data_IF_115976715365
#
_entry.id   IF_115976715365
#
_cell.length_a   1.000
_cell.length_b   1.000
_cell.length_c   1.000
_cell.angle_alpha   90.00
_cell.angle_beta   90.00
_cell.angle_gamma   90.00
#
_symmetry.space_group_name_H-M   'P 1'
#
loop_
_entity.id
_entity.type
_entity.pdbx_description
1 polymer ?
#
# COMPACT_ATOMS: atom_id res chain seq x y z
N UNK A 1 -18.78 -20.36 -24.17
CA UNK A 1 -19.20 -21.07 -22.38
C UNK A 1 -18.03 -21.79 -22.13
N UNK A 2 -17.74 -21.57 -20.29
CA UNK A 2 -16.86 -22.96 -20.00
C UNK A 2 -17.89 -23.36 -18.38
N UNK A 3 -18.67 -24.23 -18.57
CA UNK A 3 -19.76 -24.90 -18.06
C UNK A 3 -21.13 -23.50 -17.90
N UNK A 4 -20.86 -22.62 -16.65
CA UNK A 4 -22.02 -21.79 -16.66
C UNK A 4 -20.96 -19.94 -16.55
N UNK A 5 -19.81 -19.88 -17.14
CA UNK A 5 -18.83 -18.98 -17.04
C UNK A 5 -19.12 -18.63 -19.10
N UNK A 6 -19.53 -17.72 -19.02
CA UNK A 6 -19.25 -16.77 -20.42
C UNK A 6 -17.81 -16.21 -20.91
N UNK A 7 -17.39 -16.78 -22.07
CA UNK A 7 -16.07 -15.86 -21.90
C UNK A 7 -16.20 -14.66 -22.98
N UNK A 8 -15.76 -13.61 -22.64
CA UNK A 8 -16.24 -12.46 -22.90
C UNK A 8 -14.85 -11.63 -24.40
N UNK A 9 -14.00 -11.49 -23.63
CA UNK A 9 -12.75 -11.08 -24.43
C UNK A 9 -11.34 -11.52 -23.73
N UNK A 10 -10.13 -11.77 -24.06
CA UNK A 10 -9.02 -11.82 -23.71
C UNK A 10 -8.21 -11.05 -23.26
N UNK A 11 -7.79 -10.96 -22.45
CA UNK A 11 -7.02 -10.19 -21.51
C UNK A 11 -5.10 -10.75 -21.57
N UNK A 12 -5.43 -11.27 -21.06
CA UNK A 12 -3.24 -11.45 -21.48
C UNK A 12 -3.48 -13.18 -21.78
N UNK A 13 -1.90 -13.75 -22.53
CA UNK A 13 -1.61 -14.96 -22.94
C UNK A 13 -0.27 -15.14 -22.07
N UNK A 14 -0.27 -16.48 -21.45
CA UNK A 14 1.51 -16.58 -21.14
C UNK A 14 2.08 -17.96 -21.18
N UNK A 15 2.65 -18.88 -20.83
CA UNK A 15 3.35 -19.63 -20.40
C UNK A 15 2.87 -20.47 -20.59
N UNK A 16 1.84 -21.03 -19.26
CA UNK A 16 0.38 -21.80 -18.46
C UNK A 16 -0.75 -21.73 -19.70
N UNK A 17 -1.22 -20.53 -20.12
CA UNK A 17 -2.87 -20.44 -20.57
C UNK A 17 -2.99 -19.03 -21.00
N UNK A 18 -4.18 -18.45 -21.01
CA UNK A 18 -4.58 -17.51 -21.31
C UNK A 18 -5.32 -17.09 -20.21
N UNK A 19 -5.59 -15.69 -20.22
CA UNK A 19 -6.72 -15.11 -19.33
C UNK A 19 -7.51 -14.15 -19.91
N UNK A 20 -9.21 -14.59 -19.66
CA UNK A 20 -9.95 -14.01 -20.53
C UNK A 20 -11.06 -13.29 -19.41
N UNK A 21 -11.37 -12.21 -19.67
CA UNK A 21 -12.85 -11.83 -19.08
C UNK A 21 -14.04 -12.38 -19.62
N UNK A 22 -14.72 -12.79 -18.36
CA UNK A 22 -15.83 -13.67 -18.47
C UNK A 22 -16.83 -13.46 -17.51
N UNK A 23 -18.38 -14.15 -17.71
CA UNK A 23 -19.02 -13.66 -16.60
C UNK A 23 -19.50 -15.11 -16.14
N UNK A 24 -19.97 -14.88 -15.11
CA UNK A 24 -20.29 -15.63 -14.27
C UNK A 24 -21.72 -16.22 -14.22
N UNK A 25 -22.75 -16.54 -14.94
CA UNK A 25 -24.46 -16.35 -15.02
C UNK A 25 -24.84 -17.02 -13.87
N UNK A 26 -24.31 -17.86 -12.94
CA UNK A 26 -24.95 -18.57 -11.73
C UNK A 26 -25.21 -17.13 -10.70
N UNK A 27 -24.22 -16.39 -10.60
CA UNK A 27 -24.32 -15.21 -9.76
C UNK A 27 -24.14 -14.30 -10.26
N UNK A 28 -24.52 -13.78 -11.70
CA UNK A 28 -24.08 -12.28 -11.90
C UNK A 28 -23.56 -12.05 -11.87
N UNK A 29 -22.22 -11.91 -11.94
CA UNK A 29 -21.18 -10.95 -11.71
C UNK A 29 -19.93 -11.20 -12.86
N UNK A 30 -18.94 -10.24 -13.07
CA UNK A 30 -17.91 -10.30 -13.63
C UNK A 30 -16.61 -11.44 -13.44
N UNK A 31 -15.99 -11.93 -13.71
CA UNK A 31 -14.79 -13.10 -13.69
C UNK A 31 -13.81 -12.82 -14.13
N UNK A 32 -12.43 -13.31 -14.12
CA UNK A 32 -11.51 -13.54 -14.64
C UNK A 32 -10.84 -14.81 -14.88
N UNK A 33 -11.03 -15.46 -16.09
CA UNK A 33 -11.28 -17.19 -16.55
C UNK A 33 -9.62 -17.13 -16.99
N UNK A 34 -8.88 -18.04 -16.19
CA UNK A 34 -7.52 -18.88 -16.53
C UNK A 34 -7.89 -20.04 -17.27
N UNK A 35 -7.20 -20.14 -18.42
CA UNK A 35 -7.69 -21.71 -19.34
C UNK A 35 -5.82 -22.17 -18.79
N UNK A 36 -5.97 -23.28 -19.04
CA UNK A 36 -4.37 -24.27 -18.99
C UNK A 36 -4.13 -24.73 -20.40
N UNK A 37 -2.84 -24.76 -21.28
CA UNK A 37 -2.79 -24.93 -22.06
C UNK A 37 -2.81 -26.79 -22.32
N UNK A 38 -3.56 -27.42 -23.36
CA UNK A 38 -3.75 -28.34 -23.45
C UNK A 38 -2.18 -29.23 -23.43
N UNK A 39 -1.32 -28.75 -23.43
CA UNK A 39 -0.08 -29.74 -23.75
C UNK A 39 0.55 -29.96 -22.17
N UNK A 40 0.14 -28.62 -20.93
CA UNK A 40 0.57 -28.53 -20.08
C UNK A 40 -0.88 -29.73 -19.12
N UNK A 41 -1.73 -29.73 -20.05
CA UNK A 41 -3.00 -30.60 -19.05
C UNK A 41 -3.07 -31.44 -19.36
N UNK A 42 -2.26 -32.23 -20.28
CA UNK A 42 -1.51 -33.74 -20.92
C UNK A 42 -0.76 -34.41 -19.31
N UNK A 43 -0.28 -33.45 -18.67
CA UNK A 43 0.70 -34.00 -17.44
C UNK A 43 -0.30 -34.22 -16.08
N UNK A 44 -0.71 -35.20 -15.99
CA UNK A 44 -1.17 -35.80 -14.58
C UNK A 44 -0.76 -34.83 -13.67
N UNK A 45 1.08 -34.88 -13.09
CA UNK A 45 1.00 -34.12 -12.37
C UNK A 45 1.16 -32.92 -11.87
N UNK A 46 1.22 -32.01 -13.12
CA UNK A 46 1.02 -30.97 -13.07
C UNK A 46 -0.43 -30.60 -12.74
N UNK A 47 -1.70 -31.39 -13.17
CA UNK A 47 -2.97 -31.04 -13.09
C UNK A 47 -3.18 -30.95 -11.62
N UNK A 48 -2.65 -31.81 -11.22
CA UNK A 48 -3.02 -32.40 -9.16
C UNK A 48 -2.36 -31.41 -8.59
N UNK A 49 -0.98 -30.62 -9.41
CA UNK A 49 -0.32 -29.58 -7.90
C UNK A 49 -1.54 -28.29 -8.36
N UNK A 50 -1.42 -28.04 -9.99
CA UNK A 50 -2.65 -26.96 -10.05
C UNK A 50 -4.02 -26.87 -9.33
N UNK A 51 -4.21 -28.25 -9.16
CA UNK A 51 -5.84 -28.36 -8.51
C UNK A 51 -5.33 -27.74 -7.35
N UNK A 52 -4.72 -28.52 -6.15
CA UNK A 52 -4.12 -28.39 -5.05
C UNK A 52 -3.93 -27.19 -4.50
N UNK A 53 -2.95 -26.51 -5.45
CA UNK A 53 -2.43 -24.93 -5.33
C UNK A 53 -3.78 -23.94 -5.64
N UNK A 54 -4.51 -24.30 -6.33
CA UNK A 54 -6.21 -23.54 -6.47
C UNK A 54 -6.82 -23.86 -5.68
N UNK A 55 -7.04 -25.12 -4.58
CA UNK A 55 -7.98 -24.83 -3.79
C UNK A 55 -7.33 -24.59 -2.03
N UNK A 56 -5.62 -24.49 -2.31
CA UNK A 56 -5.06 -23.81 -1.31
C UNK A 56 -5.96 -22.27 -1.46
N UNK A 57 -5.04 -21.89 -2.06
CA UNK A 57 -5.46 -20.05 -2.57
C UNK A 57 -6.70 -19.78 -2.37
N UNK A 58 -7.58 -20.65 -2.83
CA UNK A 58 -9.20 -20.16 -2.58
C UNK A 58 -9.84 -20.42 -0.79
N UNK A 59 -8.65 -20.93 0.06
CA UNK A 59 -9.23 -20.66 1.58
C UNK A 59 -8.30 -19.51 1.90
N UNK A 60 -7.79 -18.55 1.05
CA UNK A 60 -6.88 -17.16 1.66
C UNK A 60 -8.16 -16.21 1.45
N UNK A 61 -9.00 -15.85 2.37
CA UNK A 61 -9.66 -14.60 2.14
C UNK A 61 -9.31 -13.47 2.74
N UNK A 62 -9.02 -12.90 1.98
CA UNK A 62 -8.51 -11.58 2.74
C UNK A 62 -8.33 -10.81 1.17
N UNK A 63 -8.65 -8.95 1.41
CA UNK A 63 -8.97 -7.96 0.82
C UNK A 63 -7.83 -7.79 -0.48
N UNK A 64 -6.30 -8.19 0.08
CA UNK A 64 -5.20 -8.35 -1.09
C UNK A 64 -5.08 -9.32 -1.75
N UNK A 65 -5.64 -10.24 -1.47
CA UNK A 65 -5.64 -11.56 -2.17
C UNK A 65 -6.56 -11.93 -3.72
N UNK A 66 -6.27 -12.24 -4.41
CA UNK A 66 -7.33 -12.35 -5.69
C UNK A 66 -8.07 -13.55 -5.20
N UNK A 67 -9.46 -13.81 -4.86
CA UNK A 67 -9.98 -14.93 -4.53
C UNK A 67 -9.94 -15.83 -5.70
N UNK A 68 -10.41 -16.92 -5.35
CA UNK A 68 -10.31 -18.11 -6.31
C UNK A 68 -11.88 -18.72 -6.78
N UNK A 69 -13.27 -18.89 -7.17
CA UNK A 69 -14.29 -19.21 -7.27
C UNK A 69 -14.63 -20.30 -7.72
N UNK A 70 -13.62 -20.90 -8.79
CA UNK A 70 -13.80 -22.28 -9.32
C UNK A 70 -12.54 -22.57 -9.72
N UNK A 71 -12.31 -23.74 -9.67
CA UNK A 71 -11.63 -24.80 -10.52
C UNK A 71 -11.96 -25.76 -11.23
N UNK A 72 -12.34 -26.37 -12.36
CA UNK A 72 -12.36 -27.54 -13.11
C UNK A 72 -11.69 -27.90 -14.33
N UNK A 73 -12.61 -28.55 -14.86
CA UNK A 73 -12.89 -28.93 -16.33
C UNK A 73 -14.22 -28.70 -17.41
N UNK A 74 -14.00 -28.29 -18.37
CA UNK A 74 -14.95 -28.47 -19.33
C UNK A 74 -14.68 -28.80 -20.48
N UNK A 75 -15.13 -29.96 -22.02
CA UNK A 75 -14.59 -30.29 -22.91
C UNK A 75 -12.97 -30.33 -23.16
N UNK A 76 -12.64 -30.90 -22.04
CA UNK A 76 -10.94 -31.22 -21.97
C UNK A 76 -10.47 -29.81 -21.54
N UNK A 77 -10.41 -28.89 -21.28
CA UNK A 77 -10.17 -27.48 -21.09
C UNK A 77 -10.02 -27.29 -19.74
N UNK A 78 -9.15 -27.32 -19.14
CA UNK A 78 -8.85 -26.86 -17.55
C UNK A 78 -8.91 -25.69 -17.51
N UNK A 79 -9.63 -25.02 -16.38
CA UNK A 79 -9.49 -23.28 -16.56
C UNK A 79 -9.86 -23.27 -14.99
N UNK A 80 -9.59 -21.77 -14.03
CA UNK A 80 -10.46 -21.79 -13.15
C UNK A 80 -10.79 -20.22 -12.96
N UNK A 81 -11.76 -19.54 -12.61
CA UNK A 81 -12.79 -18.68 -12.33
C UNK A 81 -12.25 -18.13 -11.22
N UNK A 82 -11.68 -16.84 -10.96
CA UNK A 82 -11.24 -15.54 -9.98
C UNK A 82 -11.93 -14.60 -9.98
N UNK A 83 -11.82 -13.95 -9.01
CA UNK A 83 -12.21 -12.72 -9.12
C UNK A 83 -11.53 -11.27 -10.28
N UNK A 84 -12.20 -10.96 -10.98
CA UNK A 84 -11.44 -10.05 -12.03
C UNK A 84 -11.45 -8.68 -11.31
N UNK A 85 -9.49 -8.14 -11.32
CA UNK A 85 -9.05 -6.97 -10.80
C UNK A 85 -9.03 -6.37 -12.34
N UNK A 86 -9.46 -4.96 -12.57
CA UNK A 86 -9.70 -4.32 -13.26
C UNK A 86 -9.04 -2.92 -13.99
N UNK A 87 -7.85 -2.78 -13.01
CA UNK A 87 -7.06 -1.46 -13.12
C UNK A 87 -5.50 -2.10 -13.89
N UNK A 88 -5.02 -3.61 -14.00
CA UNK A 88 -4.09 -3.86 -14.64
C UNK A 88 -2.77 -4.07 -13.35
N UNK A 89 -1.61 -4.41 -14.14
CA UNK A 89 -0.74 -5.06 -12.92
C UNK A 89 0.53 -3.74 -12.70
N UNK A 90 1.00 -3.86 -11.48
CA UNK A 90 1.82 -3.04 -11.24
C UNK A 90 3.47 -2.99 -12.14
N UNK A 91 3.64 -4.40 -12.70
CA UNK A 91 4.66 -4.00 -14.31
C UNK A 91 4.15 -3.17 -15.11
N UNK A 92 2.75 -2.82 -15.59
CA UNK A 92 1.94 -1.84 -16.41
C UNK A 92 2.09 -0.54 -15.92
N UNK A 93 2.10 -0.51 -14.70
CA UNK A 93 2.48 0.94 -14.12
C UNK A 93 4.50 1.07 -14.23
N UNK A 94 5.17 0.41 -14.49
CA UNK A 94 6.49 0.14 -14.59
C UNK A 94 6.77 0.74 -16.09
N UNK A 95 6.15 0.32 -16.78
CA UNK A 95 6.25 0.54 -18.51
C UNK A 95 7.19 1.40 -18.44
N UNK A 96 8.21 1.82 -19.29
CA UNK A 96 8.99 3.09 -19.85
C UNK A 96 10.17 3.83 -18.42
N UNK A 97 10.24 2.46 -17.55
CA UNK A 97 11.22 2.63 -16.25
C UNK A 97 10.80 3.49 -15.17
N UNK A 98 9.54 4.09 -14.83
CA UNK A 98 8.76 5.03 -13.90
C UNK A 98 8.64 4.65 -13.02
N UNK A 99 9.61 5.11 -11.63
CA UNK A 99 9.63 4.53 -10.45
C UNK A 99 8.25 4.73 -10.21
N UNK A 100 7.50 4.13 -9.16
CA UNK A 100 6.41 4.59 -8.55
C UNK A 100 6.76 5.65 -7.13
N UNK A 101 5.66 6.60 -7.24
CA UNK A 101 5.63 7.50 -5.58
C UNK A 101 5.73 6.20 -4.34
N UNK A 102 7.13 6.88 -3.64
CA UNK A 102 7.08 6.08 -2.23
C UNK A 102 5.89 5.63 -1.62
N UNK A 103 5.31 6.52 -1.59
CA UNK A 103 3.87 6.70 -0.34
C UNK A 103 2.80 5.54 -0.95
N UNK A 104 3.01 5.32 -2.23
CA UNK A 104 1.97 4.41 -2.69
C UNK A 104 2.32 2.90 -3.03
N UNK A 105 3.84 2.83 -2.80
CA UNK A 105 4.49 1.15 -2.66
C UNK A 105 4.26 1.23 -1.44
N UNK A 106 4.67 1.72 -0.09
CA UNK A 106 4.26 1.51 1.08
C UNK A 106 2.65 1.30 1.62
N UNK A 107 1.66 1.86 0.98
CA UNK A 107 0.79 1.74 1.09
C UNK A 107 0.07 0.54 0.40
N UNK A 108 0.80 -0.49 -0.75
CA UNK A 108 -0.33 -1.26 -0.99
C UNK A 108 0.71 -2.26 -0.29
N UNK A 109 2.09 -2.27 -0.20
CA UNK A 109 2.86 -3.51 0.31
C UNK A 109 2.22 -4.06 2.16
N UNK A 110 1.79 -2.50 2.56
CA UNK A 110 0.79 -2.99 4.02
C UNK A 110 0.05 -4.34 3.91
N UNK A 111 -0.87 -3.68 2.91
CA UNK A 111 -2.10 -4.40 2.52
C UNK A 111 -1.67 -6.00 1.80
N UNK A 112 -0.62 -5.52 1.38
CA UNK A 112 -0.15 -7.15 0.61
C UNK A 112 0.65 -8.34 1.11
N UNK A 113 1.46 -7.76 2.71
CA UNK A 113 2.22 -8.31 3.49
C UNK A 113 1.02 -8.66 5.03
N UNK A 114 -0.42 -8.09 4.81
CA UNK A 114 -1.39 -8.68 5.58
C UNK A 114 -2.01 -9.72 4.56
N UNK A 115 -1.90 -9.64 3.55
CA UNK A 115 -2.84 -11.29 2.83
C UNK A 115 -1.52 -11.90 3.19
N UNK A 116 -0.60 -12.08 2.61
CA UNK A 116 0.50 -12.97 3.12
C UNK A 116 0.64 -13.55 4.11
N UNK A 117 0.22 -12.66 5.51
CA UNK A 117 0.04 -13.48 6.83
C UNK A 117 -0.77 -14.49 6.71
N UNK A 118 -1.68 -13.77 6.37
CA UNK A 118 -3.21 -14.71 5.96
C UNK A 118 -2.88 -16.38 5.27
N UNK A 119 -2.41 -15.94 4.03
CA UNK A 119 -1.79 -17.42 3.31
C UNK A 119 -0.68 -18.21 4.27
N UNK A 120 0.02 -17.51 5.12
CA UNK A 120 1.29 -17.87 5.85
C UNK A 120 0.51 -18.91 7.09
N UNK A 121 -0.43 -18.56 7.57
CA UNK A 121 -1.51 -19.15 8.79
C UNK A 121 -1.56 -20.34 8.20
N UNK A 122 -2.28 -20.57 6.80
CA UNK A 122 -2.63 -21.78 6.27
C UNK A 122 -1.67 -22.61 5.46
N UNK A 123 0.03 -22.09 5.75
CA UNK A 123 1.19 -22.57 5.32
C UNK A 123 1.53 -22.44 3.94
N UNK A 124 0.80 -21.70 3.05
CA UNK A 124 0.82 -21.01 1.79
C UNK A 124 2.23 -20.62 1.69
N UNK A 125 2.72 -20.45 0.64
CA UNK A 125 3.92 -19.88 0.30
C UNK A 125 3.63 -19.30 -0.92
N UNK A 126 3.82 -18.33 -1.60
CA UNK A 126 3.59 -17.52 -2.86
C UNK A 126 5.07 -18.31 -3.86
N UNK A 127 5.85 -17.71 -3.58
CA UNK A 127 7.03 -18.20 -4.22
C UNK A 127 7.01 -17.25 -5.66
N UNK A 128 6.13 -16.74 -6.36
CA UNK A 128 6.55 -15.84 -7.74
C UNK A 128 5.60 -14.08 -7.14
N UNK A 129 5.81 -13.78 -6.26
CA UNK A 129 5.67 -12.43 -5.94
C UNK A 129 6.94 -11.54 -7.25
N UNK A 130 5.91 -10.72 -7.81
CA UNK A 130 6.71 -9.76 -8.62
C UNK A 130 5.77 -8.68 -9.03
N UNK A 131 6.08 -7.90 -9.83
CA UNK A 131 4.81 -6.44 -10.24
C UNK A 131 4.01 -6.99 -11.20
N UNK A 132 4.28 -8.00 -11.92
CA UNK A 132 3.16 -8.75 -12.62
C UNK A 132 2.11 -9.71 -11.92
N UNK A 133 1.95 -10.03 -11.12
CA UNK A 133 0.91 -10.53 -10.74
C UNK A 133 0.39 -9.95 -9.06
N UNK A 134 1.08 -8.24 -8.83
CA UNK A 134 0.17 -7.51 -8.39
C UNK A 134 -0.45 -6.73 -8.80
N UNK A 135 -2.04 -7.20 -9.13
CA UNK A 135 -3.04 -6.54 -9.76
C UNK A 135 -3.56 -5.29 -8.52
N UNK A 136 -4.22 -4.08 -9.33
CA UNK A 136 -4.83 -3.04 -8.57
C UNK A 136 -6.03 -3.05 -9.44
N UNK A 137 -6.79 -2.78 -8.67
CA UNK A 137 -8.33 -2.15 -9.02
C UNK A 137 -8.81 -0.67 -9.03
N UNK A 138 -9.57 -0.43 -9.37
CA UNK A 138 -10.36 1.00 -10.27
C UNK A 138 -10.24 1.54 -9.07
N UNK A 139 -9.90 0.83 -7.52
CA UNK A 139 -10.53 1.67 -6.30
C UNK A 139 -8.99 1.90 -5.90
N UNK A 140 -7.62 1.56 -6.78
CA UNK A 140 -6.24 1.76 -6.66
C UNK A 140 -5.82 0.56 -5.30
N UNK A 141 -6.76 -0.27 -5.07
CA UNK A 141 -6.11 -0.97 -3.93
C UNK A 141 -4.95 -2.45 -5.01
N UNK A 142 -4.48 -2.88 -4.31
CA UNK A 142 -3.16 -3.98 -4.71
C UNK A 142 -3.91 -4.94 -3.92
N UNK A 143 -4.00 -6.08 -5.22
CA UNK A 143 -4.01 -7.64 -5.13
C UNK A 143 -3.08 -8.88 -5.44
N UNK A 144 -2.96 -9.35 -4.45
CA UNK A 144 -2.25 -10.34 -4.79
C UNK A 144 -2.60 -11.76 -6.00
N UNK A 145 -2.28 -11.89 -6.77
CA UNK A 145 -2.55 -12.80 -7.58
C UNK A 145 -1.41 -14.20 -8.18
N UNK A 146 -1.77 -14.91 -8.67
CA UNK A 146 -1.02 -16.28 -9.33
C UNK A 146 -0.11 -17.15 -8.38
N UNK A 147 -0.47 -17.74 -7.26
CA UNK A 147 0.15 -18.00 -6.01
C UNK A 147 0.61 -19.29 -6.73
N UNK A 148 2.21 -19.54 -6.73
CA UNK A 148 3.18 -20.17 -7.44
C UNK A 148 2.36 -21.65 -8.02
N UNK A 149 2.01 -21.14 -8.68
CA UNK A 149 0.73 -22.60 -9.71
C UNK A 149 1.98 -23.19 -10.76
N UNK A 150 3.09 -22.34 -10.75
CA UNK A 150 4.41 -22.90 -12.15
C UNK A 150 5.44 -23.52 -10.97
N UNK A 151 5.69 -23.39 -10.06
CA UNK A 151 7.16 -23.94 -9.42
C UNK A 151 7.36 -25.65 -9.75
N UNK A 152 8.86 -25.63 -10.26
CA UNK A 152 9.15 -26.56 -10.78
C UNK A 152 9.09 -27.81 -9.86
N UNK A 153 9.02 -29.40 -10.23
CA UNK A 153 9.01 -30.32 -9.21
C UNK A 153 10.50 -30.42 -8.58
N UNK A 154 10.31 -30.40 -7.12
CA UNK A 154 11.67 -30.48 -6.28
C UNK A 154 11.34 -29.61 -5.11
N UNK A 155 10.44 -28.75 -5.17
CA UNK A 155 10.50 -28.21 -3.38
C UNK A 155 9.77 -28.48 -2.87
N UNK A 156 8.80 -29.33 -2.60
CA UNK A 156 8.00 -30.29 -1.53
C UNK A 156 8.90 -31.10 -0.93
N UNK A 157 9.40 -31.16 0.25
CA UNK A 157 9.26 -32.61 0.61
C UNK A 157 7.74 -32.79 1.42
N UNK A 158 7.73 -33.69 0.51
CA UNK A 158 6.66 -35.08 1.74
C UNK A 158 7.46 -35.46 2.59
N UNK A 159 6.55 -35.50 3.98
CA UNK A 159 7.23 -36.46 5.09
C UNK A 159 7.49 -37.93 4.95
N UNK A 160 7.79 -38.38 3.47
CA UNK A 160 7.81 -39.71 3.45
C UNK A 160 9.47 -40.16 2.48
N UNK A 161 10.60 -39.98 3.16
CA UNK A 161 12.12 -40.25 2.28
C UNK A 161 11.66 -41.25 1.29
N UNK A 162 12.08 -40.52 -0.03
CA UNK A 162 12.67 -40.83 -1.04
C UNK A 162 13.34 -39.84 -1.52
N UNK A 163 14.97 -39.87 -1.33
CA UNK A 163 16.15 -39.41 -2.01
C UNK A 163 16.15 -39.36 -3.72
N UNK A 164 15.63 -37.94 -4.36
CA UNK A 164 15.76 -37.92 -5.67
C UNK A 164 16.86 -36.96 -5.46
N UNK A 165 18.16 -37.86 -5.92
CA UNK A 165 19.38 -37.06 -6.76
C UNK A 165 19.05 -37.42 -8.13
N UNK A 166 18.70 -36.20 -8.49
CA UNK A 166 19.24 -36.15 -10.13
C UNK A 166 18.62 -34.83 -10.70
N UNK A 167 19.18 -33.72 -10.60
CA UNK A 167 19.26 -32.38 -11.12
C UNK A 167 20.36 -32.11 -11.82
N UNK A 168 21.70 -32.61 -11.87
CA UNK A 168 22.68 -32.12 -11.94
C UNK A 168 23.41 -32.68 -13.79
N UNK A 169 22.61 -33.39 -14.11
CA UNK A 169 22.86 -34.24 -15.28
C UNK A 169 22.14 -33.80 -16.49
N UNK A 170 22.96 -33.31 -17.65
CA UNK A 170 22.33 -32.68 -18.85
C UNK A 170 21.20 -33.24 -19.45
N UNK A 171 20.29 -33.48 -19.27
CA UNK A 171 18.83 -33.90 -20.34
C UNK A 171 17.96 -33.11 -20.19
N UNK A 172 17.57 -32.47 -20.97
CA UNK A 172 16.25 -31.62 -21.36
C UNK A 172 15.22 -31.85 -20.47
N UNK A 173 15.14 -31.47 -19.85
CA UNK A 173 14.02 -30.70 -18.77
C UNK A 173 13.43 -29.45 -19.71
N UNK A 174 12.39 -29.59 -20.58
CA UNK A 174 11.52 -28.33 -20.88
C UNK A 174 11.35 -27.32 -20.46
N UNK A 175 12.25 -26.69 -19.32
CA UNK A 175 11.42 -25.73 -18.51
C UNK A 175 11.55 -24.64 -19.37
N UNK A 176 10.28 -23.74 -19.71
CA UNK A 176 9.64 -22.79 -20.78
C UNK A 176 10.58 -21.75 -20.26
N UNK A 177 11.79 -21.57 -21.02
CA UNK A 177 13.14 -20.39 -20.89
C UNK A 177 12.15 -19.34 -20.53
N UNK A 178 11.37 -19.05 -21.23
CA UNK A 178 10.27 -17.30 -21.15
C UNK A 178 10.09 -16.85 -19.69
N UNK A 179 9.37 -18.00 -19.02
CA UNK A 179 8.38 -17.42 -17.66
C UNK A 179 10.11 -17.67 -16.17
N UNK A 180 10.98 -18.11 -16.61
CA UNK A 180 12.55 -18.29 -15.59
C UNK A 180 13.27 -17.39 -15.00
N UNK A 181 13.42 -16.23 -16.91
CA UNK A 181 14.09 -15.55 -16.91
C UNK A 181 13.13 -14.21 -16.46
N UNK A 182 12.08 -14.03 -16.56
CA UNK A 182 11.08 -12.73 -15.93
C UNK A 182 10.82 -12.97 -14.73
N UNK A 183 10.91 -14.07 -13.55
CA UNK A 183 11.03 -14.21 -12.30
C UNK A 183 12.62 -14.32 -11.57
N UNK A 184 13.20 -14.36 -12.04
CA UNK A 184 14.67 -14.08 -11.60
C UNK A 184 14.79 -12.93 -10.69
N UNK A 185 15.16 -11.73 -10.86
CA UNK A 185 14.95 -10.85 -10.15
C UNK A 185 14.54 -10.64 -9.00
N UNK A 186 13.32 -11.71 -8.31
CA UNK A 186 12.73 -11.08 -7.62
C UNK A 186 12.67 -12.93 -6.53
N UNK A 187 14.14 -13.90 -7.17
CA UNK A 187 14.15 -14.62 -6.41
C UNK A 187 14.45 -14.78 -5.58
N UNK A 188 14.47 -15.36 -4.06
CA UNK A 188 15.27 -15.41 -2.95
C UNK A 188 16.17 -16.44 -2.99
N UNK A 189 17.43 -16.17 -2.63
CA UNK A 189 18.87 -17.15 -3.10
C UNK A 189 18.99 -18.39 -1.99
N UNK A 190 17.93 -18.73 -1.95
CA UNK A 190 17.59 -20.01 -0.93
C UNK A 190 16.54 -20.91 -2.17
N UNK A 191 15.93 -19.85 -2.68
CA UNK A 191 15.04 -20.12 -3.97
C UNK A 191 15.75 -20.51 -5.19
N UNK A 192 16.94 -19.78 -5.57
CA UNK A 192 17.61 -19.98 -6.49
C UNK A 192 18.39 -21.14 -5.99
N UNK A 193 19.09 -21.45 -5.03
CA UNK A 193 19.85 -22.66 -4.67
C UNK A 193 18.76 -24.00 -4.62
N UNK A 194 17.65 -23.94 -4.64
CA UNK A 194 17.27 -24.88 -4.38
C UNK A 194 16.73 -25.54 -3.04
N UNK A 195 16.73 -24.44 -2.36
CA UNK A 195 17.00 -25.35 -0.87
C UNK A 195 15.46 -24.99 -0.06
N UNK A 196 14.75 -25.71 0.68
CA UNK A 196 13.66 -25.63 1.88
C UNK A 196 13.31 -24.50 2.06
N UNK A 197 12.08 -23.80 1.39
CA UNK A 197 11.66 -22.50 1.36
C UNK A 197 10.30 -22.59 2.17
N UNK A 198 10.39 -21.40 3.28
CA UNK A 198 9.74 -20.93 4.07
C UNK A 198 8.90 -19.52 3.93
N UNK A 199 8.38 -18.80 4.68
CA UNK A 199 7.43 -17.73 4.40
C UNK A 199 9.01 -16.39 4.14
N UNK A 200 9.63 -16.34 4.60
CA UNK A 200 11.36 -15.40 4.47
C UNK A 200 11.52 -14.95 2.73
N UNK A 201 10.95 -16.70 2.17
CA UNK A 201 11.26 -16.09 0.43
C UNK A 201 10.07 -15.06 0.14
N UNK A 202 9.18 -15.25 0.48
CA UNK A 202 8.53 -14.32 0.38
C UNK A 202 8.11 -12.95 0.84
N UNK A 203 9.06 -12.94 1.90
CA UNK A 203 9.38 -11.26 2.74
C UNK A 203 10.51 -11.03 1.52
N UNK A 204 11.72 -11.49 0.96
CA UNK A 204 12.28 -11.41 -0.19
C UNK A 204 11.96 -10.98 -1.11
N UNK A 205 10.91 -11.72 -1.37
CA UNK A 205 10.22 -11.25 -3.13
C UNK A 205 9.48 -9.96 -2.88
N UNK A 206 8.64 -9.68 -1.84
CA UNK A 206 8.17 -8.86 -1.62
C UNK A 206 9.19 -7.51 -1.42
N UNK A 207 10.32 -7.37 -0.97
CA UNK A 207 11.26 -6.57 -0.70
C UNK A 207 11.81 -6.24 -2.42
N UNK A 208 12.43 -7.26 -3.44
CA UNK A 208 13.01 -6.99 -4.12
C UNK A 208 11.95 -6.25 -5.63
N UNK A 209 10.42 -6.72 -5.11
CA UNK A 209 9.30 -6.09 -5.88
C UNK A 209 9.17 -4.69 -5.21
N UNK A 210 9.41 -4.40 -4.11
CA UNK A 210 9.24 -2.72 -3.38
C UNK A 210 10.52 -2.19 -4.18
N UNK A 211 11.68 -2.73 -4.00
CA UNK A 211 12.78 -1.77 -4.82
C UNK A 211 12.64 -1.47 -6.41
N UNK A 212 12.34 -2.52 -6.96
CA UNK A 212 12.04 -2.22 -8.40
C UNK A 212 10.91 -1.47 -8.27
N UNK A 213 9.71 -1.47 -7.57
CA UNK A 213 8.57 0.16 -8.10
C UNK A 213 9.20 0.92 -7.64
N UNK A 214 10.08 1.13 -6.39
CA UNK A 214 10.95 2.45 -6.08
C UNK A 214 11.60 3.28 -6.76
N UNK A 215 12.85 2.14 -7.58
CA UNK A 215 13.88 2.99 -8.46
C UNK A 215 13.36 2.51 -9.91
N UNK A 216 12.64 1.91 -10.46
CA UNK A 216 12.17 1.57 -11.63
C UNK A 216 13.12 0.33 -12.46
N UNK A 217 13.92 0.24 -11.47
CA UNK A 217 14.82 -1.13 -12.18
C UNK A 217 14.38 -2.00 -11.08
N UNK A 218 14.56 -3.62 -11.71
CA UNK A 218 14.69 -4.97 -10.97
C UNK A 218 16.18 -4.77 -9.86
N UNK A 219 16.52 -4.96 -8.76
CA UNK A 219 16.93 -5.23 -7.71
C UNK A 219 18.63 -6.07 -8.41
N UNK A 220 18.60 -6.93 -9.24
CA UNK A 220 19.65 -7.62 -10.15
C UNK A 220 18.94 -7.61 -11.67
N UNK A 221 19.73 -8.13 -12.57
CA UNK A 221 19.53 -8.47 -13.74
C UNK A 221 20.77 -9.55 -14.13
N UNK A 222 19.78 -10.86 -14.66
CA UNK A 222 20.55 -12.03 -15.22
C UNK A 222 19.34 -13.04 -15.82
N UNK A 223 20.36 -13.65 -16.41
CA UNK A 223 19.41 -14.80 -17.97
C UNK A 223 19.14 -16.22 -17.29
N UNK A 224 20.84 -16.27 -15.99
CA UNK A 224 20.33 -17.88 -15.10
C UNK A 224 19.99 -17.66 -14.13
N UNK A 225 19.96 -19.02 -12.92
CA UNK A 225 19.91 -18.31 -11.94
C UNK A 225 21.56 -18.78 -11.25
N UNK A 226 22.36 -19.06 -11.78
CA UNK A 226 23.95 -19.11 -11.13
C UNK A 226 24.10 -17.69 -11.48
N UNK A 227 23.73 -16.45 -12.61
CA UNK A 227 24.41 -15.19 -12.34
C UNK A 227 23.45 -14.78 -11.19
N UNK A 228 22.11 -15.09 -11.37
CA UNK A 228 21.06 -14.31 -10.30
C UNK A 228 22.00 -14.85 -8.67
N UNK A 229 22.00 -15.49 -8.85
CA UNK A 229 22.93 -16.29 -7.22
C UNK A 229 24.64 -15.42 -7.42
N UNK A 230 25.28 -15.55 -7.96
CA UNK A 230 26.34 -14.83 -8.06
C UNK A 230 26.33 -13.34 -7.60
N UNK A 231 25.41 -12.53 -8.48
CA UNK A 231 24.80 -10.69 -8.25
C UNK A 231 24.49 -11.04 -7.05
N UNK A 232 23.39 -11.35 -6.40
CA UNK A 232 23.02 -11.12 -5.07
C UNK A 232 23.82 -11.57 -4.04
N UNK A 233 24.99 -13.02 -4.01
CA UNK A 233 25.87 -13.11 -3.13
C UNK A 233 27.16 -12.01 -2.89
N UNK A 234 27.27 -11.26 -4.07
CA UNK A 234 27.61 -9.92 -4.26
C UNK A 234 27.60 -8.40 -3.19
N UNK A 235 26.55 -9.22 -3.21
CA UNK A 235 25.26 -7.71 -2.38
C UNK A 235 24.60 -6.97 -3.21
N UNK A 236 23.66 -6.40 -3.05
CA UNK A 236 22.37 -5.65 -3.41
C UNK A 236 23.10 -4.13 -3.19
N UNK A 237 22.81 -3.16 -3.81
CA UNK A 237 23.17 -1.91 -3.90
C UNK A 237 21.46 -1.36 -2.71
N UNK A 238 22.11 -0.58 -1.67
CA UNK A 238 20.78 -0.54 -1.21
C UNK A 238 19.95 0.55 -1.69
N UNK A 239 18.82 0.56 -1.46
CA UNK A 239 18.11 0.94 -2.98
C UNK A 239 17.93 2.44 -2.59
N UNK A 240 18.15 3.47 -1.74
CA UNK A 240 18.36 4.71 -1.97
C UNK A 240 19.62 5.14 -2.73
N UNK A 241 20.23 3.92 -3.23
CA UNK A 241 20.95 4.70 -4.25
C UNK A 241 20.64 5.15 -5.29
N UNK A 242 19.62 4.31 -5.96
CA UNK A 242 19.10 4.27 -7.22
C UNK A 242 18.00 4.93 -7.21
N UNK A 243 17.24 5.07 -6.19
CA UNK A 243 15.88 5.68 -5.79
C UNK A 243 16.34 6.46 -4.21
N UNK A 244 16.97 7.87 -4.63
CA UNK A 244 17.36 8.48 -3.46
C UNK A 244 15.97 9.17 -2.47
N UNK A 245 15.24 9.30 -3.52
CA UNK A 245 13.76 9.92 -2.33
C UNK A 245 13.13 8.77 -2.13
N UNK A 246 13.50 7.91 -1.94
CA UNK A 246 13.17 6.86 -0.83
C UNK A 246 13.32 7.57 0.70
N UNK A 247 12.10 7.33 1.67
CA UNK A 247 12.18 7.95 3.26
C UNK A 247 13.25 6.79 3.47
N UNK A 248 14.18 7.19 4.36
CA UNK A 248 15.00 6.41 5.14
C UNK A 248 14.53 5.18 5.68
N UNK A 249 13.27 5.16 6.56
CA UNK A 249 12.19 4.43 7.60
C UNK A 249 12.11 3.58 6.48
N UNK A 250 11.37 3.57 4.84
CA UNK A 250 10.74 2.49 3.93
C UNK A 250 12.31 2.16 4.16
N UNK A 251 13.48 2.57 3.08
CA UNK A 251 14.27 2.26 2.77
C UNK A 251 14.99 1.27 3.76
N UNK A 252 15.25 1.12 4.64
CA UNK A 252 15.59 0.03 6.05
C UNK A 252 14.88 -1.19 5.60
N UNK A 253 13.42 -0.98 6.17
CA UNK A 253 12.57 -2.19 5.93
C UNK A 253 13.06 -2.97 4.08
N UNK A 254 12.75 -2.12 3.11
CA UNK A 254 13.26 -2.68 1.68
C UNK A 254 14.54 -3.47 2.29
N UNK A 255 15.75 -2.67 2.49
CA UNK A 255 17.34 -3.30 2.94
C UNK A 255 16.97 -4.58 3.69
N UNK A 256 16.51 -4.85 4.54
CA UNK A 256 16.15 -5.97 5.06
C UNK A 256 15.33 -7.21 4.78
N UNK A 257 14.55 -6.72 4.40
CA UNK A 257 13.61 -7.45 3.42
C UNK A 257 14.55 -8.40 2.33
N UNK A 258 15.95 -7.72 1.61
CA UNK A 258 17.06 -7.91 0.54
C UNK A 258 18.15 -9.06 1.40
N UNK A 259 18.32 -8.72 2.93
CA UNK A 259 19.45 -9.41 3.06
C UNK A 259 19.20 -11.10 2.78
N UNK A 260 20.76 -11.14 2.60
CA UNK A 260 20.79 -12.56 2.27
C UNK A 260 20.85 -13.65 2.77
N UNK A 261 21.37 -13.70 3.87
CA UNK A 261 20.70 -14.29 5.27
C UNK A 261 19.41 -14.37 5.20
N UNK A 262 18.62 -15.29 5.20
CA UNK A 262 17.07 -15.02 5.56
C UNK A 262 16.64 -15.19 6.98
N UNK A 263 17.42 -15.40 7.94
CA UNK A 263 17.57 -14.85 9.36
C UNK A 263 17.57 -13.95 10.20
N UNK A 264 17.93 -12.73 9.18
CA UNK A 264 18.53 -11.59 9.05
C UNK A 264 17.14 -10.86 8.33
N UNK A 265 16.17 -11.05 7.91
CA UNK A 265 15.03 -10.50 7.20
C UNK A 265 13.89 -10.50 8.28
N UNK A 266 12.68 -10.11 8.17
CA UNK A 266 11.64 -10.34 9.00
C UNK A 266 10.98 -11.82 9.40
N UNK A 267 10.56 -12.13 10.24
CA UNK A 267 10.36 -13.58 10.30
C UNK A 267 9.58 -14.20 10.27
N UNK A 268 7.98 -12.56 10.08
CA UNK A 268 6.73 -12.98 9.63
C UNK A 268 6.45 -11.79 8.49
N UNK A 269 5.37 -12.02 8.03
CA UNK A 269 4.99 -11.03 7.11
C UNK A 269 3.96 -10.34 7.75
N UNK A 270 3.76 -10.60 9.05
CA UNK A 270 2.85 -9.47 10.22
C UNK A 270 3.97 -8.78 10.71
N UNK A 271 5.24 -9.12 10.85
CA UNK A 271 6.16 -8.26 11.26
C UNK A 271 6.42 -7.21 10.39
N UNK A 272 6.93 -7.88 8.96
CA UNK A 272 6.73 -6.96 7.68
C UNK A 272 5.90 -5.94 8.13
N UNK A 273 4.54 -6.61 8.01
CA UNK A 273 3.04 -5.46 7.79
C UNK A 273 3.32 -4.12 8.35
N UNK A 274 3.81 -4.62 10.17
CA UNK A 274 3.81 -3.89 11.10
C UNK A 274 4.88 -2.58 10.78
N UNK A 275 6.22 -3.09 10.53
CA UNK A 275 7.22 -2.59 9.92
C UNK A 275 6.64 -1.47 8.74
N UNK A 276 6.05 -1.72 7.39
CA UNK A 276 5.51 -0.81 7.02
C UNK A 276 4.50 -0.01 7.56
N UNK A 277 3.82 -0.72 8.62
CA UNK A 277 2.45 0.72 8.68
C UNK A 277 3.68 1.57 9.62
N UNK A 278 4.48 2.04 9.73
CA UNK A 278 5.30 2.53 10.88
C UNK A 278 5.75 3.65 10.07
N UNK A 279 5.79 3.23 8.76
CA UNK A 279 6.75 4.60 7.44
C UNK A 279 6.07 4.57 6.98
N UNK A 280 4.28 4.10 6.27
CA UNK A 280 3.60 3.97 5.48
C UNK A 280 3.02 5.75 5.61
N UNK A 281 2.62 6.31 4.66
CA UNK A 281 1.34 7.61 4.91
C UNK A 281 0.26 7.36 5.52
N UNK A 282 0.38 7.71 7.14
CA UNK A 282 -0.89 8.02 7.97
C UNK A 282 -2.36 8.22 7.26
N UNK A 283 -3.53 7.59 6.71
CA UNK A 283 -3.85 8.50 6.37
C UNK A 283 -4.69 9.48 6.72
N UNK A 284 -4.47 10.29 6.30
CA UNK A 284 -5.00 11.84 7.09
C UNK A 284 -6.35 11.70 7.39
N UNK A 285 -6.90 11.17 8.49
CA UNK A 285 -8.35 11.65 9.26
C UNK A 285 -8.71 12.89 8.99
N UNK A 286 -9.36 13.53 8.29
CA UNK A 286 -10.35 14.94 8.31
C UNK A 286 -10.62 14.43 9.18
N UNK A 287 -10.36 15.85 10.52
CA UNK A 287 -11.25 15.62 11.46
C UNK A 287 -12.58 16.24 11.36
N UNK A 288 -13.73 15.63 11.94
CA UNK A 288 -14.89 15.67 11.92
C UNK A 288 -15.28 17.17 12.61
N UNK A 289 -16.50 17.75 11.61
CA UNK A 289 -16.71 19.30 11.99
C UNK A 289 -16.83 19.49 13.21
N UNK A 290 -17.63 18.75 13.82
CA UNK A 290 -17.53 18.62 15.44
C UNK A 290 -16.25 18.95 16.64
N UNK A 291 -15.44 18.22 15.72
CA UNK A 291 -13.89 18.30 16.56
C UNK A 291 -13.10 19.42 16.31
N UNK A 292 -13.24 19.91 14.73
CA UNK A 292 -12.78 21.59 14.27
C UNK A 292 -13.47 22.62 14.97
N UNK A 293 -15.15 22.47 15.46
CA UNK A 293 -15.69 23.60 15.53
C UNK A 293 -15.53 23.25 17.46
N UNK A 294 -15.28 22.34 17.87
CA UNK A 294 -15.21 22.31 19.94
C UNK A 294 -13.39 23.13 19.64
N UNK A 295 -12.32 22.72 18.99
CA UNK A 295 -11.04 22.88 18.47
C UNK A 295 -11.32 24.59 18.57
N UNK A 296 -11.70 25.25 17.65
CA UNK A 296 -12.21 26.61 17.74
C UNK A 296 -12.49 27.25 18.59
N UNK A 297 -13.55 26.84 19.35
CA UNK A 297 -14.46 27.50 20.86
C UNK A 297 -13.52 27.48 22.00
N UNK A 298 -12.64 26.26 21.80
CA UNK A 298 -11.41 26.43 23.16
C UNK A 298 -10.34 26.95 22.95
N UNK A 299 -9.93 27.85 21.55
CA UNK A 299 -9.02 28.93 21.16
C UNK A 299 -10.02 30.43 21.59
N UNK A 300 -11.10 30.61 21.14
CA UNK A 300 -11.89 32.19 21.10
C UNK A 300 -12.62 32.05 22.23
N UNK A 301 -13.02 31.02 23.17
CA UNK A 301 -13.53 31.31 24.47
C UNK A 301 -12.68 31.97 25.72
N UNK A 302 -11.22 32.01 26.00
CA UNK A 302 -10.48 32.68 26.18
C UNK A 302 -10.12 33.90 26.30
N UNK A 303 -10.45 34.24 24.92
CA UNK A 303 -10.71 35.05 24.31
C UNK A 303 -11.44 36.32 24.60
N UNK A 304 -12.98 35.77 24.22
CA UNK A 304 -13.64 36.31 24.51
C UNK A 304 -14.09 36.83 26.14
N UNK A 305 -13.72 36.14 27.11
CA UNK A 305 -13.24 36.53 28.42
C UNK A 305 -12.37 37.49 28.58
N UNK A 306 -11.63 37.86 27.66
CA UNK A 306 -10.12 38.73 28.18
C UNK A 306 -11.03 39.90 27.83
N UNK A 307 -11.23 39.86 26.33
CA UNK A 307 -12.04 40.95 25.31
C UNK A 307 -13.05 41.63 26.60
N UNK A 308 -13.63 40.64 27.17
CA UNK A 308 -15.34 41.60 27.99
C UNK A 308 -14.36 42.47 29.03
N UNK A 309 -13.28 42.04 29.67
CA UNK A 309 -12.25 42.83 30.64
C UNK A 309 -11.63 43.85 30.44
N UNK A 310 -10.93 43.90 29.41
CA UNK A 310 -10.14 44.97 28.53
C UNK A 310 -10.70 45.66 27.35
N UNK A 311 -11.76 45.56 27.58
CA UNK A 311 -12.01 46.01 26.22
C UNK A 311 -12.39 48.00 26.63
N UNK A 312 -13.34 48.20 27.60
CA UNK A 312 -12.51 48.98 27.98
C UNK A 312 -11.77 50.21 27.99
N UNK A 313 -10.56 49.73 28.29
CA UNK A 313 -9.37 49.88 28.65
C UNK A 313 -8.39 50.07 27.73
N UNK A 314 -8.02 48.47 27.28
CA UNK A 314 -7.56 48.49 26.57
C UNK A 314 -8.22 47.04 25.14
N UNK A 315 -8.97 47.89 23.97
CA UNK A 315 -9.72 46.44 23.18
C UNK A 315 -8.56 45.77 22.36
N UNK A 316 -7.72 46.31 22.21
CA UNK A 316 -6.62 45.73 21.52
C UNK A 316 -5.88 44.41 21.68
N UNK A 317 -5.92 44.77 23.34
CA UNK A 317 -4.89 43.37 24.25
C UNK A 317 -5.66 41.95 23.51
N UNK A 318 -6.59 41.84 23.95
CA UNK A 318 -7.24 40.58 23.37
C UNK A 318 -6.90 39.91 21.99
N UNK A 319 -7.41 40.83 20.82
CA UNK A 319 -6.82 40.36 19.74
C UNK A 319 -5.49 40.45 19.85
N UNK A 320 -4.46 40.98 19.97
CA UNK A 320 -3.26 40.51 20.01
C UNK A 320 -2.87 39.82 21.14
N UNK A 321 -2.98 39.20 21.66
CA UNK A 321 -2.85 38.17 22.92
C UNK A 321 -3.33 36.54 22.33
N UNK A 322 -4.52 36.77 21.33
CA UNK A 322 -5.17 35.52 20.50
C UNK A 322 -4.09 35.31 19.49
N UNK A 323 -3.64 36.28 18.45
CA UNK A 323 -2.96 36.11 17.44
C UNK A 323 -1.42 35.42 17.85
N UNK A 324 -1.13 36.22 18.72
CA UNK A 324 0.52 35.78 19.98
C UNK A 324 0.18 34.02 20.18
N UNK A 325 -0.71 33.69 20.75
CA UNK A 325 -1.06 32.25 20.95
C UNK A 325 -1.35 31.29 20.46
N UNK A 326 -1.77 31.63 18.97
CA UNK A 326 -2.34 31.07 17.91
C UNK A 326 -0.87 30.50 17.20
N UNK A 327 0.11 32.03 16.60
CA UNK A 327 1.03 31.92 16.26
C UNK A 327 2.45 31.08 16.90
N UNK A 328 2.30 30.89 18.63
CA UNK A 328 3.24 30.23 18.74
C UNK A 328 2.66 28.93 19.24
N UNK A 329 1.79 28.38 19.36
CA UNK A 329 1.07 27.60 19.01
C UNK A 329 1.56 26.81 17.96
N UNK A 330 0.84 27.06 16.63
CA UNK A 330 1.59 26.42 15.05
C UNK A 330 2.95 26.48 14.98
N UNK A 331 3.84 27.30 16.19
CA UNK A 331 5.01 27.55 15.64
C UNK A 331 5.90 25.82 16.49
N UNK A 332 5.31 26.24 17.78
CA UNK A 332 5.89 25.61 19.33
C UNK A 332 5.70 23.62 18.64
N UNK A 333 3.83 23.98 18.45
CA UNK A 333 3.33 22.74 18.43
C UNK A 333 2.86 22.19 17.38
N UNK A 334 2.80 22.79 16.34
CA UNK A 334 2.58 22.61 14.91
C UNK A 334 0.31 22.82 15.03
N UNK A 335 0.37 23.33 15.54
CA UNK A 335 -1.47 23.26 16.10
C UNK A 335 -2.08 24.31 16.65
N UNK A 336 -3.04 24.73 16.76
CA UNK A 336 -3.38 26.32 17.53
C UNK A 336 -3.64 25.25 19.14
N UNK A 337 -3.52 25.97 20.24
CA UNK A 337 -3.96 25.43 21.73
C UNK A 337 -4.59 24.42 21.49
N UNK A 338 -6.27 24.49 20.90
CA UNK A 338 -7.47 24.17 20.96
C UNK A 338 -7.24 22.94 19.86
N UNK A 339 -6.62 22.88 19.29
CA UNK A 339 -6.14 21.81 17.97
C UNK A 339 -5.39 21.20 18.34
N UNK A 340 -4.26 21.37 19.60
CA UNK A 340 -3.77 20.45 20.53
C UNK A 340 -4.14 19.71 21.53
N UNK A 341 -5.20 20.24 22.06
CA UNK A 341 -6.04 19.90 23.19
C UNK A 341 -6.82 18.72 22.23
N UNK A 342 -7.54 18.51 21.08
CA UNK A 342 -8.40 17.74 20.06
C UNK A 342 -7.06 16.62 19.74
N UNK A 343 -5.92 16.95 20.11
CA UNK A 343 -5.02 15.57 19.39
C UNK A 343 -4.80 16.25 17.37
N UNK A 344 -5.25 17.31 17.20
CA UNK A 344 -5.49 18.04 15.75
C UNK A 344 -3.82 18.23 15.69
N UNK A 345 -3.17 17.98 14.46
CA UNK A 345 -1.45 18.14 14.01
C UNK A 345 -2.13 19.42 12.70
N UNK A 346 -1.34 20.14 12.17
CA UNK A 346 -1.38 20.65 11.00
C UNK A 346 0.69 20.26 10.19
N UNK A 347 -0.49 19.71 9.33
CA UNK A 347 1.29 19.24 8.60
C UNK A 347 1.00 19.96 7.03
N UNK A 348 2.39 19.90 6.91
CA UNK A 348 2.73 21.00 5.24
C UNK A 348 2.26 19.79 4.53
N UNK A 349 2.41 20.60 3.06
CA UNK A 349 1.57 19.21 2.07
C UNK A 349 3.00 18.49 1.58
N UNK A 350 4.36 19.12 2.18
CA UNK A 350 5.89 19.38 1.68
C UNK A 350 6.71 18.95 3.09
N UNK A 351 5.91 17.77 3.84
CA UNK A 351 7.14 17.29 4.75
C UNK A 351 8.01 18.30 5.37
N UNK A 352 7.97 19.16 6.07
CA UNK A 352 8.47 20.17 6.41
C UNK A 352 8.33 21.24 7.45
N UNK A 353 8.81 21.26 8.35
CA UNK A 353 8.58 22.37 9.36
C UNK A 353 7.69 23.83 9.32
N UNK A 354 6.97 23.82 10.09
CA UNK A 354 6.09 25.24 9.88
C UNK A 354 7.23 26.46 10.10
N UNK A 355 7.53 27.41 9.01
CA UNK A 355 7.89 28.02 9.53
C UNK A 355 7.02 29.69 10.18
N UNK A 356 8.05 30.55 11.08
CA UNK A 356 7.24 31.24 11.33
C UNK A 356 6.23 32.37 10.85
N UNK A 357 6.60 32.45 9.69
CA UNK A 357 5.95 33.06 8.74
C UNK A 357 4.91 32.80 7.91
N UNK A 358 4.86 31.37 8.30
CA UNK A 358 4.21 30.56 7.43
C UNK A 358 2.54 30.34 8.68
N UNK A 359 3.17 30.41 9.99
CA UNK A 359 2.17 30.24 10.80
C UNK A 359 2.08 31.22 10.90
N UNK A 360 2.26 32.96 11.19
CA UNK A 360 1.88 33.75 10.98
C UNK A 360 0.71 33.82 10.12
N UNK A 361 1.56 33.79 8.65
CA UNK A 361 0.18 34.08 7.73
C UNK A 361 -0.96 32.93 7.59
N UNK A 362 -1.10 32.29 8.83
CA UNK A 362 -2.27 31.60 8.76
C UNK A 362 -3.51 31.33 9.45
N UNK A 363 -2.53 31.85 10.59
CA UNK A 363 -3.08 32.66 11.88
C UNK A 363 -3.99 34.13 11.26
N UNK A 364 -2.95 34.77 10.85
CA UNK A 364 -3.81 35.83 9.97
C UNK A 364 -4.78 35.44 8.64
N UNK A 365 -4.98 34.37 8.13
CA UNK A 365 -5.78 33.72 7.49
C UNK A 365 -7.22 33.38 7.89
N UNK A 366 -6.93 32.16 9.12
CA UNK A 366 -8.17 31.76 9.59
C UNK A 366 -8.69 32.66 10.60
N UNK A 367 -7.99 33.24 11.11
CA UNK A 367 -8.24 34.81 12.34
C UNK A 367 -8.36 36.07 11.82
N UNK A 368 -7.79 36.30 10.84
CA UNK A 368 -7.57 37.97 10.60
C UNK A 368 -8.76 38.24 10.13
N UNK A 369 -10.09 37.99 9.81
CA UNK A 369 -11.01 38.68 9.05
C UNK A 369 -11.94 38.63 10.50
N UNK A 370 -11.15 38.43 12.06
CA UNK A 370 -12.09 38.26 13.24
C UNK A 370 -11.34 40.20 13.75
N UNK A 371 -10.30 40.81 13.52
CA UNK A 371 -10.46 41.85 14.20
C UNK A 371 -11.02 42.85 13.52
N UNK A 372 -11.09 43.22 12.71
CA UNK A 372 -12.58 44.01 11.78
C UNK A 372 -13.63 44.18 12.57
N UNK A 373 -13.98 42.57 12.74
CA UNK A 373 -15.47 41.96 13.24
C UNK A 373 -15.66 42.35 14.49
N UNK A 374 -14.49 41.95 15.40
CA UNK A 374 -14.19 42.16 17.28
C UNK A 374 -14.41 43.38 16.88
N UNK A 375 -13.99 44.58 16.07
CA UNK A 375 -13.83 46.06 16.80
C UNK A 375 -15.82 46.25 16.13
N UNK A 376 -16.13 45.67 15.04
CA UNK A 376 -17.85 46.29 14.79
C UNK A 376 -18.67 45.75 15.60
N UNK A 377 -18.56 44.42 16.23
CA UNK A 377 -19.00 43.93 17.24
C UNK A 377 -18.66 45.16 18.76
N UNK A 378 -17.78 45.03 18.79
CA UNK A 378 -17.66 45.79 20.04
C UNK A 378 -18.23 47.05 19.66
N UNK A 379 -18.56 47.89 18.66
CA UNK A 379 -19.16 49.15 18.82
C UNK A 379 -20.92 49.42 18.61
N UNK A 380 -21.33 48.01 18.34
CA UNK A 380 -22.55 47.18 18.49
C UNK A 380 -23.18 47.15 19.53
N UNK A 381 -22.20 46.16 20.37
CA UNK A 381 -22.60 45.70 21.93
C UNK A 381 -22.83 47.06 22.88
N UNK A 382 -22.11 47.98 22.87
CA UNK A 382 -22.25 49.64 23.44
C UNK A 382 -23.49 49.90 22.75
N UNK A 383 -24.02 49.82 22.02
CA UNK A 383 -25.20 50.17 21.46
C UNK A 383 -26.73 48.90 22.04
N UNK A 384 -26.72 47.88 22.48
CA UNK A 384 -27.54 46.82 23.79
C UNK A 384 -27.88 46.23 22.65
N UNK A 385 -27.33 45.73 21.26
CA UNK A 385 -28.38 44.95 20.10
C UNK A 385 -27.56 43.10 20.28
N UNK A 386 -27.84 42.88 21.99
CA UNK A 386 -27.30 41.45 21.67
C UNK A 386 -27.63 40.58 20.91
N UNK A 387 -28.39 40.60 20.00
CA UNK A 387 -28.94 39.38 19.08
C UNK A 387 -27.86 40.20 17.65
N UNK A 388 -27.37 41.16 17.41
CA UNK A 388 -26.48 41.10 15.98
C UNK A 388 -25.30 40.88 16.60
N UNK A 389 -24.71 40.60 17.70
CA UNK A 389 -23.46 40.11 18.76
C UNK A 389 -23.65 38.62 18.36
N UNK A 390 -24.57 37.91 18.38
CA UNK A 390 -24.64 36.92 18.69
C UNK A 390 -24.94 35.76 17.22
N UNK A 391 -25.33 36.75 15.98
CA UNK A 391 -24.99 36.49 14.79
C UNK A 391 -23.95 36.86 14.35
N UNK A 392 -23.20 37.75 14.44
CA UNK A 392 -21.69 37.92 13.75
C UNK A 392 -21.09 36.74 14.36
N UNK A 393 -21.00 36.42 16.02
CA UNK A 393 -20.12 35.42 16.43
C UNK A 393 -20.31 34.07 15.42
N UNK A 394 -21.86 34.01 15.30
CA UNK A 394 -21.88 32.53 14.21
C UNK A 394 -21.24 32.62 12.85
N UNK A 395 -21.39 33.99 12.27
CA UNK A 395 -20.62 34.36 11.24
C UNK A 395 -19.31 34.09 11.06
N UNK A 396 -18.64 34.48 11.84
CA UNK A 396 -16.80 33.87 12.60
C UNK A 396 -16.91 32.33 12.25
N UNK A 397 -17.32 31.44 12.70
CA UNK A 397 -17.22 30.36 13.50
C UNK A 397 -17.88 29.84 11.67
N UNK A 398 -18.80 30.48 10.92
CA UNK A 398 -18.94 30.08 9.58
C UNK A 398 -17.58 30.32 8.51
N UNK A 399 -17.23 31.26 8.56
CA UNK A 399 -16.23 32.11 7.24
C UNK A 399 -15.26 31.74 7.56
N UNK A 400 -14.17 30.89 9.13
CA UNK A 400 -13.10 30.09 9.00
C UNK A 400 -13.10 28.80 8.03
N UNK A 401 -14.25 28.33 8.30
CA UNK A 401 -14.50 26.26 7.48
C UNK A 401 -13.79 26.44 6.66
N UNK A 402 -13.88 27.17 5.27
CA UNK A 402 -13.78 26.37 3.97
C UNK A 402 -11.69 26.43 3.39
N UNK A 403 -11.10 27.28 4.69
CA UNK A 403 -9.40 27.20 4.18
C UNK A 403 -8.81 26.38 4.95
N UNK A 404 -9.21 25.19 5.53
CA UNK A 404 -9.77 23.88 6.45
C UNK A 404 -9.33 22.88 5.76
#
# INVERSE_FOLDING_TARGET
MLKHFRVDRRLAAGGMGEVYVGFDTSLNRPVALKTIRPGLARDRAFLVRFVREAQAQANVVHPHVVQIYFVGEDQGLWFMAMQLVDGGSLQDELEGGKALAWHRVATHFVGLAEGMAEAARLNIIHRDIKPANILVDRYGIAHLADFGLATAPGATKEPSGTHVRGALDGTESVTHVGTVVGTLPYMAPEQLRGEALDQRADVYALGATMYHLLSGQPPLQARTPAEALQLVSAGLPPVRNRAPATPRGLARVVDRCLALDAAARFDTHAELARALRSVAPQPEVRPVFVVRLLAALFDLVPFAILLRFTYSWAPWVAPCALFLSLALGYLLLGASPGQWLMRLRVRTVRDGDVSLARAAARALLQYGAFFPLAFTLSALYTRGNAVVTALALLTLVWGGLPLL
#
